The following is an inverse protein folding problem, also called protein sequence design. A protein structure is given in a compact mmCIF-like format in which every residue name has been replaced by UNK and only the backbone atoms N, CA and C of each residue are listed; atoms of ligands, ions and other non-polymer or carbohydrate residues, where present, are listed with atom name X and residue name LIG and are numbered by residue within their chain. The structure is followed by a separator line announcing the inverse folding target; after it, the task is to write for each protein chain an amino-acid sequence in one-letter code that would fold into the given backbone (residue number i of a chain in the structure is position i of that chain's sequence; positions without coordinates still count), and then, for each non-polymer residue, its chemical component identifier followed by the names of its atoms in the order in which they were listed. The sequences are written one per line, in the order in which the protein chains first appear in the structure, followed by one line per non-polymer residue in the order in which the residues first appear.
data_IF_403371558036
#
_entry.id   IF_403371558036
#
_cell.length_a   1.000
_cell.length_b   1.000
_cell.length_c   1.000
_cell.angle_alpha   90.00
_cell.angle_beta   90.00
_cell.angle_gamma   90.00
#
_symmetry.space_group_name_H-M   'P 1'
#
loop_
_entity.id
_entity.type
_entity.pdbx_description
1 polymer ?
#
# COMPACT_ATOMS: atom_id res chain seq x y z
N UNK A 1 -14.11 4.03 29.29
CA UNK A 1 -14.51 3.12 27.74
C UNK A 1 -13.35 3.26 26.98
N UNK A 2 -12.43 4.50 26.58
CA UNK A 2 -11.39 4.40 25.66
C UNK A 2 -10.40 3.68 26.42
N UNK A 3 -9.78 3.78 27.50
CA UNK A 3 -8.59 2.77 28.43
C UNK A 3 -9.53 0.96 27.92
N UNK A 4 -10.28 0.97 28.40
CA UNK A 4 -10.79 -0.42 28.17
C UNK A 4 -10.63 -1.01 26.81
N UNK A 5 -11.46 -0.11 26.00
CA UNK A 5 -11.59 -0.64 24.36
C UNK A 5 -9.80 -0.73 23.84
N UNK A 6 -9.14 0.10 24.00
CA UNK A 6 -7.94 -0.03 24.13
C UNK A 6 -7.03 -1.20 24.40
N UNK A 7 -7.31 -1.87 25.79
CA UNK A 7 -7.11 -2.95 26.01
C UNK A 7 -7.36 -4.35 25.39
N UNK A 8 -8.97 -4.07 25.19
CA UNK A 8 -9.21 -4.73 24.52
C UNK A 8 -8.82 -5.26 22.88
N UNK A 9 -8.90 -4.17 21.96
CA UNK A 9 -7.62 -3.96 21.06
C UNK A 9 -6.13 -5.11 21.13
N UNK A 10 -5.65 -4.32 21.67
CA UNK A 10 -4.15 -4.90 22.25
C UNK A 10 -4.26 -6.23 22.43
N UNK A 11 -5.28 -6.81 23.08
CA UNK A 11 -4.95 -8.28 23.67
C UNK A 11 -4.94 -9.10 22.49
N UNK A 12 -5.27 -9.26 21.49
CA UNK A 12 -4.86 -10.15 20.63
C UNK A 12 -3.57 -10.25 20.37
N UNK A 13 -2.61 -8.84 20.34
CA UNK A 13 -0.70 -9.15 20.04
C UNK A 13 -0.28 -9.14 21.08
N UNK A 14 -0.72 -9.11 22.67
CA UNK A 14 -0.26 -9.21 23.80
C UNK A 14 -0.89 -11.02 24.02
N UNK A 15 -1.67 -11.56 23.89
CA UNK A 15 -2.09 -12.86 23.71
C UNK A 15 -0.88 -13.44 23.09
N UNK A 16 -0.84 -13.42 21.95
CA UNK A 16 0.17 -14.22 20.89
C UNK A 16 1.62 -13.83 21.68
N UNK A 17 2.20 -12.31 21.70
CA UNK A 17 3.72 -12.20 22.34
C UNK A 17 3.69 -13.24 23.55
N UNK A 18 2.95 -13.68 24.19
CA UNK A 18 2.56 -14.07 25.42
C UNK A 18 2.93 -15.94 25.40
N UNK A 19 2.01 -16.31 24.30
CA UNK A 19 1.61 -17.56 23.96
C UNK A 19 2.63 -18.40 23.03
N UNK A 20 3.29 -17.46 22.36
CA UNK A 20 4.60 -18.00 21.01
C UNK A 20 5.27 -17.66 21.22
N UNK A 21 6.57 -18.42 20.64
CA UNK A 21 8.07 -18.47 20.92
C UNK A 21 8.68 -18.46 19.27
N UNK A 22 9.07 -16.93 19.15
CA UNK A 22 9.13 -15.80 19.14
C UNK A 22 7.68 -15.83 18.86
N UNK A 23 6.45 -14.25 19.56
CA UNK A 23 5.82 -13.74 19.25
C UNK A 23 5.80 -12.91 18.14
N UNK A 24 4.92 -11.96 17.83
CA UNK A 24 5.08 -10.79 16.73
C UNK A 24 5.44 -9.90 16.91
N UNK A 25 5.20 -9.64 18.23
CA UNK A 25 6.14 -8.34 18.51
C UNK A 25 7.53 -8.14 18.81
N UNK A 26 7.82 -9.47 18.97
CA UNK A 26 9.69 -9.73 19.30
C UNK A 26 9.97 -10.18 17.66
N UNK A 27 9.67 -10.78 16.98
CA UNK A 27 9.36 -10.71 15.40
C UNK A 27 9.62 -9.35 14.59
N UNK A 28 8.78 -8.31 15.05
CA UNK A 28 8.75 -6.94 14.31
C UNK A 28 9.56 -5.89 15.01
N UNK A 29 9.77 -6.74 16.58
CA UNK A 29 10.92 -5.58 17.10
C UNK A 29 12.39 -6.33 16.60
N UNK A 30 12.67 -6.99 16.38
CA UNK A 30 14.08 -7.65 15.86
C UNK A 30 13.84 -6.91 14.28
N UNK A 31 13.31 -7.44 13.74
CA UNK A 31 13.28 -6.74 12.27
C UNK A 31 13.26 -5.53 12.01
N UNK A 32 13.30 -4.16 12.43
CA UNK A 32 12.78 -3.27 12.63
C UNK A 32 14.10 -2.79 13.36
N UNK A 33 14.76 -3.52 14.04
CA UNK A 33 16.15 -2.91 15.24
C UNK A 33 17.39 -3.41 14.23
N UNK A 34 17.68 -4.65 13.70
CA UNK A 34 18.75 -4.81 12.96
C UNK A 34 18.19 -5.67 11.31
N UNK A 35 17.59 -4.30 10.62
CA UNK A 35 17.71 -4.22 9.43
C UNK A 35 18.89 -4.89 8.41
N UNK A 36 18.64 -5.59 7.07
CA UNK A 36 19.68 -6.28 6.61
C UNK A 36 20.02 -4.81 5.47
N UNK A 37 18.91 -4.03 5.28
CA UNK A 37 18.68 -2.97 4.32
C UNK A 37 19.34 -1.56 5.08
N UNK A 38 19.97 -0.17 4.51
CA UNK A 38 19.75 0.88 5.30
C UNK A 38 18.33 1.43 5.19
N UNK A 39 18.32 2.10 6.44
CA UNK A 39 17.00 2.79 7.07
C UNK A 39 17.27 4.42 6.49
N UNK A 40 16.09 5.03 6.35
CA UNK A 40 15.77 6.12 5.97
C UNK A 40 16.36 6.94 6.93
N UNK A 41 16.80 6.81 8.00
CA UNK A 41 17.23 7.51 9.19
C UNK A 41 16.23 8.68 9.68
N UNK A 42 16.67 10.03 10.37
CA UNK A 42 15.93 11.03 10.87
C UNK A 42 15.52 12.15 10.06
N UNK A 43 16.63 12.66 9.21
CA UNK A 43 16.55 13.46 8.47
C UNK A 43 15.62 13.21 7.17
N UNK A 44 15.31 11.51 6.33
CA UNK A 44 14.26 11.66 5.74
C UNK A 44 13.26 11.72 6.01
N UNK A 45 12.83 10.91 7.32
CA UNK A 45 11.91 11.01 8.02
C UNK A 45 11.25 12.25 8.39
N UNK A 46 11.98 13.17 8.77
CA UNK A 46 11.20 14.68 9.05
C UNK A 46 10.89 15.14 8.03
N UNK A 47 11.53 14.95 6.63
CA UNK A 47 11.27 15.57 5.64
C UNK A 47 9.65 14.92 5.31
N UNK A 48 9.71 13.76 5.18
CA UNK A 48 8.27 12.89 4.76
C UNK A 48 7.50 13.09 5.75
N UNK A 49 7.36 13.01 7.20
CA UNK A 49 6.21 13.75 8.14
C UNK A 49 6.20 15.13 7.77
N UNK A 50 6.79 15.98 7.20
CA UNK A 50 6.47 17.55 7.24
C UNK A 50 5.53 17.50 5.79
N UNK A 51 5.43 17.12 4.80
CA UNK A 51 5.28 16.60 3.66
C UNK A 51 3.93 16.03 3.86
N UNK A 52 3.79 15.04 4.58
CA UNK A 52 2.08 14.20 4.69
C UNK A 52 1.76 15.27 5.94
N UNK A 53 2.01 16.36 6.77
CA UNK A 53 1.18 17.24 7.43
C UNK A 53 0.99 18.38 6.73
N UNK A 54 1.35 18.18 4.86
CA UNK A 54 0.74 19.69 4.45
C UNK A 54 -1.13 19.78 4.67
N UNK A 55 -1.15 20.26 5.24
CA UNK A 55 -2.89 20.40 5.74
C UNK A 55 -3.94 20.41 4.19
N UNK A 56 -2.79 20.76 3.11
CA UNK A 56 -3.60 20.63 1.23
C UNK A 56 -3.28 19.85 0.71
N UNK A 57 -2.45 18.76 1.39
CA UNK A 57 -2.12 17.52 1.04
C UNK A 57 -2.50 16.37 1.04
N UNK A 58 -2.00 15.53 0.91
CA UNK A 58 -2.67 13.68 0.61
C UNK A 58 -3.81 13.33 1.54
N UNK A 59 -3.99 13.93 2.86
CA UNK A 59 -5.38 13.68 3.44
C UNK A 59 -6.12 14.26 2.80
N UNK A 60 -6.56 14.91 1.86
CA UNK A 60 -7.57 15.63 1.07
C UNK A 60 -7.44 14.80 -0.90
N UNK A 61 -6.20 14.56 -0.89
CA UNK A 61 -6.01 14.13 -2.29
C UNK A 61 -5.92 12.68 -3.03
N UNK A 62 -5.42 11.86 -2.01
CA UNK A 62 -4.52 10.76 -1.61
C UNK A 62 -3.05 10.81 -3.02
N UNK A 63 -3.24 9.57 -3.46
CA UNK A 63 -1.89 9.22 -4.07
C UNK A 63 -1.17 8.13 -4.05
N UNK A 64 -0.38 7.78 -4.70
CA UNK A 64 0.65 6.62 -4.80
C UNK A 64 2.36 6.59 -3.71
N UNK A 65 2.45 8.24 -3.66
CA UNK A 65 4.45 8.57 -3.26
C UNK A 65 3.54 9.54 -2.22
N UNK A 66 5.04 9.92 -1.19
CA UNK A 66 4.98 10.69 -0.30
C UNK A 66 5.19 12.24 -0.92
N UNK A 67 4.04 13.15 -1.34
CA UNK A 67 3.61 14.27 -1.48
C UNK A 67 3.60 15.41 -0.97
N UNK A 68 3.52 16.66 -0.90
CA UNK A 68 3.33 17.89 -0.36
C UNK A 68 4.44 19.05 0.02
N UNK A 69 3.86 19.66 0.62
CA UNK A 69 5.02 20.95 1.19
C UNK A 69 5.47 20.96 2.53
N UNK A 70 6.42 20.72 2.57
CA UNK A 70 7.24 20.97 3.35
C UNK A 70 7.17 21.76 4.44
N UNK A 71 7.05 23.49 3.89
CA UNK A 71 6.79 24.87 4.26
C UNK A 71 5.07 24.64 4.83
N UNK A 72 3.98 24.27 3.76
CA UNK A 72 3.01 24.32 4.56
C UNK A 72 2.90 23.43 6.01
N UNK A 73 3.32 22.15 5.88
CA UNK A 73 3.44 21.15 6.43
C UNK A 73 3.69 21.50 8.35
N UNK A 74 5.15 22.69 8.20
CA UNK A 74 5.67 23.30 8.78
C UNK A 74 5.22 24.34 9.83
N UNK A 75 4.00 24.81 8.91
CA UNK A 75 3.54 26.40 9.00
C UNK A 75 1.95 25.56 9.95
N UNK A 76 1.89 24.23 9.62
CA UNK A 76 0.92 23.54 10.60
C UNK A 76 1.32 23.17 12.00
N UNK A 77 2.80 22.49 12.11
CA UNK A 77 3.08 21.97 13.24
C UNK A 77 3.30 23.59 14.15
N UNK A 78 4.04 24.61 13.73
CA UNK A 78 4.20 25.80 14.03
C UNK A 78 2.83 26.37 14.79
N UNK A 79 1.71 25.87 14.02
CA UNK A 79 0.07 26.82 13.99
C UNK A 79 -0.33 25.97 15.16
N UNK A 80 -0.15 24.65 15.53
CA UNK A 80 -1.06 23.53 16.09
C UNK A 80 -0.09 23.97 17.38
N UNK A 81 0.98 24.21 17.64
CA UNK A 81 2.09 23.98 18.69
C UNK A 81 1.60 25.66 18.85
N UNK A 82 1.46 26.06 18.68
CA UNK A 82 1.15 27.91 19.03
C UNK A 82 -0.60 27.97 19.87
N UNK A 83 -1.46 26.75 18.97
CA UNK A 83 -2.73 26.34 19.68
C UNK A 83 -2.86 25.97 20.70
N UNK A 84 -2.01 24.65 21.40
CA UNK A 84 -1.80 23.96 22.33
C UNK A 84 -1.29 25.10 23.33
N UNK A 85 0.13 25.48 23.31
CA UNK A 85 0.11 26.64 24.45
C UNK A 85 -1.20 27.68 24.89
N UNK A 86 -1.88 28.15 23.87
CA UNK A 86 -3.15 28.84 24.01
C UNK A 86 -3.77 28.05 25.03
N UNK A 87 -4.45 26.69 24.64
CA UNK A 87 -5.28 26.19 25.32
C UNK A 87 -4.63 25.57 26.39
N UNK A 88 -3.48 25.01 26.99
CA UNK A 88 -2.83 25.22 28.47
C UNK A 88 -2.38 26.57 29.21
N UNK A 89 -2.41 27.72 28.48
CA UNK A 89 -2.74 29.02 29.76
C UNK A 89 -4.49 29.04 29.46
N UNK A 90 -4.99 29.12 28.62
CA UNK A 90 -6.69 28.97 29.11
C UNK A 90 -7.26 28.06 29.83
N UNK A 91 -6.36 26.83 30.10
CA UNK A 91 -6.57 25.15 30.88
C UNK A 91 -7.51 24.60 30.49
N UNK A 92 -7.89 24.90 29.37
CA UNK A 92 -8.09 23.48 28.37
C UNK A 92 -7.99 22.40 27.92
N UNK A 93 -8.13 21.39 29.43
CA UNK A 93 -7.11 20.46 29.25
C UNK A 93 -7.96 19.05 28.63
N UNK A 94 -9.38 19.35 28.24
CA UNK A 94 -9.43 18.07 27.48
C UNK A 94 -9.32 18.73 25.56
N UNK A 95 -8.57 19.65 25.36
CA UNK A 95 -7.97 19.98 24.08
C UNK A 95 -6.69 19.99 24.65
N UNK A 96 -6.07 20.00 25.69
CA UNK A 96 -4.27 19.68 25.89
C UNK A 96 -3.85 18.21 26.08
N UNK A 97 -5.29 17.27 26.60
CA UNK A 97 -4.81 16.71 26.29
C UNK A 97 -5.31 15.45 24.69
N UNK A 98 -6.01 16.35 23.94
CA UNK A 98 -5.97 15.86 22.61
C UNK A 98 -4.80 16.33 21.76
N UNK A 99 -3.96 17.21 22.28
CA UNK A 99 -2.56 17.55 21.67
C UNK A 99 -1.79 16.75 22.21
N UNK A 100 -1.68 16.27 23.33
CA UNK A 100 -0.74 15.55 24.09
C UNK A 100 -1.00 13.95 23.41
N UNK A 101 -1.98 13.36 23.19
CA UNK A 101 -2.06 12.17 22.28
C UNK A 101 -1.92 12.13 20.92
N UNK A 102 -2.38 13.32 20.18
CA UNK A 102 -1.48 13.63 18.65
C UNK A 102 -0.06 13.80 18.55
N UNK A 103 0.48 14.61 19.46
CA UNK A 103 1.93 15.12 19.74
C UNK A 103 2.98 13.46 20.17
N UNK A 104 2.36 13.11 20.83
CA UNK A 104 2.70 11.27 21.16
C UNK A 104 3.16 10.71 19.53
N UNK A 105 1.43 10.53 18.87
CA UNK A 105 1.36 9.81 17.80
C UNK A 105 2.13 10.26 16.95
N UNK A 106 2.42 11.97 17.02
CA UNK A 106 3.30 12.18 15.65
C UNK A 106 4.72 11.97 16.00
N UNK A 107 5.03 11.72 17.06
CA UNK A 107 6.80 11.54 17.79
C UNK A 107 6.95 9.78 17.55
N UNK A 108 6.46 9.35 17.95
CA UNK A 108 5.94 7.83 17.60
C UNK A 108 6.15 7.48 16.01
N UNK A 109 4.97 8.23 15.01
CA UNK A 109 5.30 8.27 13.60
C UNK A 109 6.33 8.56 13.20
N UNK A 110 7.01 9.49 13.77
CA UNK A 110 8.66 10.25 12.87
C UNK A 110 9.40 8.76 13.22
N UNK A 111 9.76 8.41 14.74
CA UNK A 111 10.51 7.35 14.76
C UNK A 111 10.03 6.10 14.33
N UNK A 112 9.07 5.44 13.79
CA UNK A 112 8.82 4.50 13.12
C UNK A 112 9.16 4.40 11.54
N UNK A 113 8.71 6.19 10.76
CA UNK A 113 9.34 6.41 9.64
C UNK A 113 10.59 6.60 9.52
N UNK A 114 11.48 7.00 11.10
CA UNK A 114 13.40 6.77 10.73
C UNK A 114 13.80 5.33 10.31
N UNK A 115 12.70 4.41 10.65
CA UNK A 115 13.43 2.68 10.65
C UNK A 115 12.98 1.86 9.58
N UNK A 116 12.32 2.99 8.79
CA UNK A 116 11.84 1.87 7.16
C UNK A 116 12.67 1.91 6.80
N UNK A 117 12.77 1.10 5.52
CA UNK A 117 14.40 0.32 4.50
C UNK A 117 13.45 0.34 3.31
N UNK A 118 13.87 0.21 2.51
CA UNK A 118 13.57 -0.45 1.09
C UNK A 118 12.73 0.73 0.37
N UNK A 119 12.04 0.55 -0.59
CA UNK A 119 10.88 1.06 -1.72
C UNK A 119 9.76 2.25 -0.28
N UNK A 120 9.88 3.64 -0.67
CA UNK A 120 9.23 4.42 0.15
C UNK A 120 8.00 5.06 -0.40
N UNK A 121 7.04 4.27 -0.74
CA UNK A 121 5.56 4.25 -1.11
C UNK A 121 4.87 4.97 0.05
N UNK A 122 3.59 6.01 -0.33
CA UNK A 122 2.14 6.49 0.73
C UNK A 122 1.53 5.65 1.53
N UNK A 123 1.44 4.25 0.81
CA UNK A 123 1.05 3.36 1.59
C UNK A 123 1.20 2.99 2.53
N UNK A 124 2.22 2.84 2.68
CA UNK A 124 3.35 2.37 3.86
C UNK A 124 3.42 3.18 5.13
N UNK A 125 3.15 4.60 5.01
CA UNK A 125 2.39 5.86 6.10
C UNK A 125 1.47 6.49 6.05
N UNK A 126 0.19 5.37 5.20
CA UNK A 126 -0.70 6.08 4.98
C UNK A 126 -1.88 6.28 6.00
N UNK A 127 -1.45 5.89 6.91
CA UNK A 127 -1.82 6.10 8.33
C UNK A 127 -1.86 7.88 9.54
N UNK A 128 -0.59 8.21 8.32
CA UNK A 128 -0.40 9.56 9.15
C UNK A 128 -1.40 10.50 8.56
N UNK A 129 -1.82 10.30 7.18
CA UNK A 129 -2.83 10.96 6.86
C UNK A 129 -4.04 11.74 8.33
N UNK A 130 -4.74 10.34 8.95
CA UNK A 130 -5.82 10.68 9.82
C UNK A 130 -5.03 10.89 11.30
N UNK A 131 -3.23 11.09 11.30
CA UNK A 131 -3.18 11.78 12.27
C UNK A 131 -3.13 13.33 11.59
N UNK A 132 -2.68 13.64 10.70
CA UNK A 132 -2.71 15.15 9.84
C UNK A 132 -4.25 15.64 10.23
N UNK A 133 -5.32 14.96 9.88
CA UNK A 133 -6.65 15.46 9.67
C UNK A 133 -6.80 15.50 11.25
N UNK A 134 -6.81 14.81 12.16
CA UNK A 134 -6.79 14.72 13.68
C UNK A 134 -5.70 16.11 14.47
N UNK A 135 -5.20 16.72 13.85
CA UNK A 135 -3.98 17.62 14.25
C UNK A 135 -4.50 18.78 13.71
N UNK A 136 -4.91 19.23 12.57
CA UNK A 136 -5.89 19.95 12.09
C UNK A 136 -7.19 20.21 12.75
N UNK A 137 -8.07 19.24 13.23
CA UNK A 137 -9.25 19.29 13.89
C UNK A 137 -8.57 19.81 15.79
N UNK A 138 -7.51 19.88 16.13
CA UNK A 138 -6.69 19.96 17.30
C UNK A 138 -5.96 21.17 17.23
N UNK A 139 -5.96 22.05 16.16
CA UNK A 139 -5.63 22.98 15.35
C UNK A 139 -6.85 24.05 15.88
N UNK A 140 -7.58 23.44 14.92
CA UNK A 140 -9.03 24.92 14.94
C UNK A 140 -9.99 24.82 15.97
N UNK A 141 -9.54 23.62 17.34
CA UNK A 141 -10.19 24.09 18.38
C UNK A 141 -10.25 24.88 19.02
N UNK A 142 -9.09 24.85 19.80
CA UNK A 142 -8.51 26.40 20.31
C UNK A 142 -9.31 27.25 19.29
N UNK A 143 -8.96 27.44 18.64
CA UNK A 143 -9.36 28.86 17.54
C UNK A 143 -10.73 29.18 17.38
N UNK A 144 -11.74 28.26 17.77
CA UNK A 144 -12.84 28.36 17.16
C UNK A 144 -13.83 28.58 19.00
N UNK A 145 -13.30 28.01 19.70
CA UNK A 145 -13.47 28.29 21.10
C UNK A 145 -13.63 29.88 21.39
N UNK A 146 -12.05 30.43 21.53
CA UNK A 146 -11.24 31.89 21.13
C UNK A 146 -12.60 32.88 20.51
N UNK A 147 -12.70 32.00 19.57
CA UNK A 147 -13.91 33.04 18.82
C UNK A 147 -15.22 33.00 19.17
N UNK A 148 -15.64 32.09 19.98
CA UNK A 148 -17.10 31.59 20.58
C UNK A 148 -16.84 32.80 21.98
N UNK A 149 -15.79 32.35 22.51
CA UNK A 149 -15.78 33.27 23.57
C UNK A 149 -15.72 34.88 23.56
N UNK A 150 -15.18 35.77 22.20
CA UNK A 150 -15.01 36.61 22.56
C UNK A 150 -16.71 37.22 21.16
N UNK A 151 -16.86 36.38 20.86
CA UNK A 151 -18.42 37.07 19.60
C UNK A 151 -19.26 36.22 19.83
N UNK A 152 -19.67 35.26 20.67
CA UNK A 152 -20.31 34.55 20.96
C UNK A 152 -21.89 34.68 21.86
N UNK A 153 -21.53 35.15 22.70
CA UNK A 153 -22.28 36.59 23.56
C UNK A 153 -23.11 37.39 22.68
N UNK A 154 -22.98 37.71 21.42
CA UNK A 154 -23.54 38.93 21.10
C UNK A 154 -25.22 38.46 19.99
N UNK A 155 -25.17 36.92 20.08
CA UNK A 155 -25.84 36.13 19.30
C UNK A 155 -26.51 35.20 20.14
N UNK A 156 -27.93 34.74 19.61
CA UNK A 156 -28.68 33.89 20.77
C UNK A 156 -27.94 32.58 20.81
N UNK A 157 -27.51 32.27 21.37
CA UNK A 157 -26.41 31.00 21.84
C UNK A 157 -27.12 30.15 21.01
N UNK A 158 -28.40 29.95 21.70
CA UNK A 158 -29.40 28.46 20.80
C UNK A 158 -29.33 28.52 19.44
N UNK A 159 -29.23 29.60 19.10
CA UNK A 159 -29.89 29.31 17.33
C UNK A 159 -28.21 29.33 17.23
N UNK A 160 -27.37 29.51 16.91
CA UNK A 160 -26.23 29.74 16.69
C UNK A 160 -25.30 28.17 17.03
N UNK A 161 -25.68 27.71 18.28
CA UNK A 161 -25.28 26.22 18.51
C UNK A 161 -26.26 25.51 17.41
N UNK A 162 -27.26 25.31 17.39
CA UNK A 162 -28.34 24.78 16.64
C UNK A 162 -27.55 25.06 15.01
N UNK A 163 -27.57 26.22 14.59
CA UNK A 163 -26.95 26.50 12.86
C UNK A 163 -25.26 25.95 12.93
N UNK A 164 -24.65 25.88 14.28
CA UNK A 164 -23.21 25.06 14.14
C UNK A 164 -23.05 24.14 14.24
N UNK A 165 -24.19 23.10 14.81
CA UNK A 165 -24.35 21.50 14.42
C UNK A 165 -25.27 21.28 13.22
N UNK A 166 -25.94 21.81 12.60
CA UNK A 166 -26.45 21.62 11.88
C UNK A 166 -25.36 21.76 10.42
N UNK A 167 -24.96 23.28 10.62
CA UNK A 167 -23.68 22.74 9.58
C UNK A 167 -22.65 22.24 9.94
N UNK A 168 -22.17 21.45 10.91
CA UNK A 168 -21.19 20.18 11.27
C UNK A 168 -21.79 19.26 10.82
N UNK A 169 -23.06 18.62 10.70
CA UNK A 169 -23.62 17.66 10.26
C UNK A 169 -23.55 17.98 8.84
N UNK A 170 -23.96 18.72 8.25
CA UNK A 170 -24.33 18.85 6.70
C UNK A 170 -22.20 18.75 5.60
N UNK A 171 -20.97 19.44 6.74
CA UNK A 171 -19.94 19.19 5.68
C UNK A 171 -20.02 17.73 6.50
N UNK A 172 -20.15 16.75 7.52
CA UNK A 172 -19.71 15.67 7.59
C UNK A 172 -20.64 14.70 6.54
N UNK A 173 -21.92 15.51 6.50
CA UNK A 173 -22.78 14.37 5.29
C UNK A 173 -21.95 14.45 3.90
N UNK A 174 -21.77 15.94 3.82
CA UNK A 174 -21.52 16.19 2.48
C UNK A 174 -19.84 15.79 2.38
N UNK A 175 -18.83 15.53 3.44
CA UNK A 175 -17.78 14.32 3.01
C UNK A 175 -17.81 12.87 2.89
N UNK A 176 -19.10 12.75 3.67
CA UNK A 176 -19.26 11.19 3.69
C UNK A 176 -19.68 10.78 1.90
N UNK A 177 -20.77 11.67 1.70
CA UNK A 177 -21.35 11.60 0.12
C UNK A 177 -19.79 12.03 -0.98
N UNK A 178 -18.86 13.04 -0.75
CA UNK A 178 -18.19 13.19 -1.89
C UNK A 178 -17.20 11.67 -1.57
N UNK A 179 -16.57 11.21 -0.36
CA UNK A 179 -15.88 10.34 0.08
C UNK A 179 -16.48 8.40 -1.06
N UNK A 180 -17.78 8.57 -0.48
CA UNK A 180 -18.62 7.44 -1.30
C UNK A 180 -18.91 7.47 -2.91
N UNK A 181 -18.55 8.72 -2.74
CA UNK A 181 -18.90 9.07 -4.75
C UNK A 181 -17.94 8.65 -5.22
N UNK A 182 -16.82 9.20 -4.76
CA UNK A 182 -15.20 9.16 -5.06
C UNK A 182 -14.53 7.85 -5.12
N UNK A 183 -15.12 6.21 -4.24
CA UNK A 183 -14.87 5.31 -3.74
C UNK A 183 -15.28 4.38 -5.12
N UNK A 184 -16.91 4.76 -5.29
CA UNK A 184 -17.47 3.95 -6.30
C UNK A 184 -16.99 4.83 -6.92
N UNK A 185 -17.08 5.61 -7.95
CA UNK A 185 -15.55 5.99 -9.09
C UNK A 185 -14.49 5.54 -9.30
N UNK A 186 -13.93 5.07 -8.38
CA UNK A 186 -12.44 4.71 -8.40
C UNK A 186 -12.42 3.80 -9.22
N UNK A 187 -11.37 3.60 -10.33
CA UNK A 187 -11.10 2.39 -10.75
C UNK A 187 -10.64 1.20 -10.36
N UNK A 188 -11.14 0.42 -10.28
CA UNK A 188 -10.78 -1.12 -9.57
C UNK A 188 -9.05 -0.81 -10.06
N UNK A 189 -8.42 -0.66 -8.75
CA UNK A 189 -6.86 -0.95 -9.18
C UNK A 189 -6.26 -2.61 -9.70
N UNK A 190 -5.76 -2.40 -10.50
CA UNK A 190 -4.92 -3.85 -10.97
C UNK A 190 -6.46 -4.62 -11.99
N UNK A 191 -7.26 -3.49 -12.76
CA UNK A 191 -8.59 -3.74 -13.72
C UNK A 191 -7.92 -5.95 -14.48
N UNK A 192 -7.11 -6.07 -14.84
CA UNK A 192 -6.84 -6.54 -15.62
C UNK A 192 -6.69 -7.94 -14.61
N UNK A 193 -6.30 -8.28 -13.89
CA UNK A 193 -5.57 -9.08 -12.71
C UNK A 193 -6.87 -10.28 -12.85
N UNK A 194 -8.38 -9.58 -12.55
CA UNK A 194 -9.21 -10.26 -11.97
C UNK A 194 -9.77 -10.98 -13.48
N UNK A 195 -9.72 -10.19 -14.74
CA UNK A 195 -10.00 -10.72 -15.73
C UNK A 195 -8.80 -11.91 -15.83
N UNK A 196 -7.59 -11.80 -16.17
CA UNK A 196 -6.66 -12.41 -15.96
C UNK A 196 -6.80 -13.79 -15.86
N UNK A 197 -7.30 -13.85 -14.21
CA UNK A 197 -7.66 -14.91 -13.41
C UNK A 197 -8.59 -15.45 -13.60
N UNK A 198 -9.99 -14.74 -14.59
CA UNK A 198 -11.50 -15.77 -14.66
C UNK A 198 -10.64 -16.52 -16.06
N UNK A 199 -9.99 -15.80 -16.81
CA UNK A 199 -9.57 -16.42 -18.20
C UNK A 199 -8.26 -17.62 -18.20
N UNK A 200 -7.76 -17.70 -17.84
CA UNK A 200 -6.41 -18.67 -16.90
C UNK A 200 -6.73 -19.78 -16.41
N UNK A 201 -7.94 -19.35 -15.04
CA UNK A 201 -8.33 -20.84 -14.32
C UNK A 201 -8.72 -22.21 -14.92
N UNK A 202 -9.79 -21.62 -15.66
CA UNK A 202 -10.63 -22.75 -16.47
C UNK A 202 -9.54 -24.00 -17.30
N UNK A 203 -9.00 -23.32 -17.61
CA UNK A 203 -8.07 -24.06 -18.90
C UNK A 203 -6.97 -24.39 -17.72
N UNK A 204 -6.59 -24.61 -16.89
CA UNK A 204 -5.62 -24.97 -16.32
C UNK A 204 -6.13 -26.22 -15.60
N UNK A 205 -7.47 -25.92 -15.10
CA UNK A 205 -7.65 -27.31 -13.98
C UNK A 205 -8.24 -28.29 -14.92
N UNK A 206 -8.79 -28.28 -16.16
CA UNK A 206 -9.22 -29.25 -16.90
C UNK A 206 -7.82 -29.92 -17.40
N UNK A 207 -6.11 -29.54 -17.51
CA UNK A 207 -5.20 -29.99 -17.98
C UNK A 207 -4.27 -30.46 -17.00
N UNK A 208 -4.48 -30.30 -15.72
CA UNK A 208 -3.93 -30.60 -14.40
C UNK A 208 -4.68 -31.81 -14.16
N UNK A 209 -3.49 -32.84 -13.06
CA UNK A 209 -4.19 -34.15 -12.87
C UNK A 209 -4.50 -33.87 -11.15
N UNK A 210 -5.66 -34.31 -10.72
CA UNK A 210 -6.52 -34.07 -9.61
C UNK A 210 -5.68 -34.48 -8.69
N UNK A 211 -4.46 -35.47 -8.74
CA UNK A 211 -4.21 -36.24 -7.62
C UNK A 211 -2.86 -35.72 -7.49
N UNK A 212 -2.16 -34.47 -8.50
CA UNK A 212 -0.90 -34.40 -8.28
C UNK A 212 -0.72 -33.04 -7.37
N UNK A 213 0.56 -32.92 -6.51
CA UNK A 213 0.73 -31.96 -5.31
C UNK A 213 1.54 -31.12 -6.38
N UNK A 214 1.07 -29.87 -6.38
CA UNK A 214 1.53 -28.47 -7.35
C UNK A 214 2.47 -27.40 -6.03
N UNK A 215 3.63 -27.22 -6.98
CA UNK A 215 4.47 -26.21 -6.16
C UNK A 215 3.96 -24.72 -6.69
N UNK A 216 3.11 -23.75 -6.50
CA UNK A 216 3.02 -22.93 -7.37
C UNK A 216 4.12 -21.43 -6.74
N UNK A 217 4.51 -21.07 -8.54
CA UNK A 217 5.44 -20.08 -8.27
C UNK A 217 4.87 -19.02 -8.95
N UNK A 218 5.48 -17.97 -9.27
CA UNK A 218 5.59 -16.83 -10.02
C UNK A 218 6.71 -15.90 -10.17
N UNK A 219 6.81 -15.26 -11.62
CA UNK A 219 7.17 -14.29 -12.26
C UNK A 219 6.42 -13.16 -12.66
N UNK A 220 5.63 -12.43 -11.95
CA UNK A 220 4.21 -11.47 -11.78
C UNK A 220 5.18 -10.46 -11.03
N UNK A 221 5.44 -8.98 -12.00
CA UNK A 221 5.96 -8.10 -11.43
C UNK A 221 4.93 -7.01 -11.40
N UNK A 222 4.26 -6.92 -12.27
CA UNK A 222 3.23 -6.56 -12.66
C UNK A 222 1.80 -6.61 -11.92
N UNK A 223 1.52 -7.91 -11.30
CA UNK A 223 0.25 -7.52 -10.12
C UNK A 223 1.46 -8.26 -8.89
N UNK A 224 2.46 -7.86 -8.75
CA UNK A 224 2.90 -8.36 -7.23
C UNK A 224 3.10 -9.28 -6.98
N UNK A 225 2.80 -10.61 -7.49
CA UNK A 225 2.48 -12.04 -7.30
C UNK A 225 1.10 -12.26 -7.05
N UNK A 226 -0.04 -11.34 -6.97
CA UNK A 226 -1.14 -11.31 -6.85
C UNK A 226 -1.84 -12.22 -7.72
N UNK A 227 -1.40 -13.25 -8.69
CA UNK A 227 -2.03 -13.61 -10.04
C UNK A 227 -1.74 -15.20 -9.08
N UNK A 228 -0.40 -15.80 -8.73
CA UNK A 228 0.05 -17.01 -7.84
C UNK A 228 -0.70 -16.90 -6.64
N UNK A 229 -0.80 -15.77 -6.14
CA UNK A 229 -1.72 -16.12 -4.89
C UNK A 229 -2.91 -16.56 -5.26
N UNK A 230 -3.75 -15.91 -6.19
CA UNK A 230 -4.95 -16.36 -6.71
C UNK A 230 -5.45 -17.81 -7.52
N UNK A 231 -3.87 -17.98 -8.46
CA UNK A 231 -4.15 -19.61 -8.44
C UNK A 231 -4.15 -20.56 -7.41
N UNK A 232 -3.15 -20.51 -6.14
CA UNK A 232 -3.66 -21.43 -5.20
C UNK A 232 -4.73 -21.45 -4.53
N UNK A 233 -5.47 -20.14 -3.98
CA UNK A 233 -6.42 -20.38 -3.92
C UNK A 233 -7.59 -20.80 -5.07
N UNK A 234 -7.61 -20.72 -5.80
CA UNK A 234 -8.70 -20.98 -6.75
C UNK A 234 -8.65 -22.82 -7.05
N UNK A 235 -7.00 -23.07 -7.41
CA UNK A 235 -6.59 -24.45 -7.32
C UNK A 235 -7.19 -25.41 -5.73
N UNK A 236 -6.86 -25.15 -4.68
CA UNK A 236 -7.01 -25.49 -3.57
C UNK A 236 -9.19 -25.21 -3.22
N UNK A 237 -9.67 -24.10 -3.49
CA UNK A 237 -11.55 -24.06 -4.20
C UNK A 237 -11.62 -25.75 -4.68
N UNK A 238 -10.88 -25.65 -5.50
CA UNK A 238 -10.95 -26.78 -6.79
C UNK A 238 -10.98 -28.30 -6.25
N UNK A 239 -10.29 -28.32 -5.03
CA UNK A 239 -9.65 -29.63 -4.36
C UNK A 239 -8.15 -30.24 -4.76
N UNK A 240 -7.78 -29.65 -5.31
CA UNK A 240 -6.29 -29.67 -5.38
C UNK A 240 -5.25 -29.73 -4.21
N UNK A 241 -4.10 -30.27 -4.60
CA UNK A 241 -3.17 -30.06 -3.45
C UNK A 241 -2.24 -28.87 -4.18
N UNK A 242 -1.99 -27.95 -3.27
CA UNK A 242 -1.38 -27.17 -4.05
C UNK A 242 -0.95 -25.88 -3.04
N UNK A 243 0.53 -25.35 -2.81
CA UNK A 243 1.32 -24.37 -1.86
C UNK A 243 2.29 -23.65 -2.64
N UNK A 244 2.88 -23.41 -2.06
CA UNK A 244 3.77 -22.25 -1.89
C UNK A 244 5.36 -22.78 -1.45
N UNK A 245 6.27 -22.25 -2.12
CA UNK A 245 7.28 -22.55 -1.27
C UNK A 245 7.84 -21.86 -0.11
N UNK A 246 9.17 -22.00 0.46
CA UNK A 246 8.94 -21.86 2.06
C UNK A 246 9.06 -20.47 2.40
N UNK A 247 9.82 -19.30 1.32
CA UNK A 247 9.61 -18.41 1.22
C UNK A 247 8.71 -17.31 1.44
N UNK A 248 7.51 -18.08 1.00
CA UNK A 248 5.82 -17.15 0.78
C UNK A 248 5.10 -17.39 2.29
N UNK A 249 6.00 -18.34 3.08
CA UNK A 249 5.04 -18.94 4.12
C UNK A 249 4.09 -18.14 4.85
N UNK A 250 4.72 -16.59 5.06
CA UNK A 250 4.10 -15.84 6.40
C UNK A 250 3.05 -15.19 4.99
N UNK A 251 2.88 -15.32 3.85
CA UNK A 251 1.58 -15.13 2.79
C UNK A 251 0.60 -16.08 2.71
N UNK A 252 1.48 -17.45 2.41
CA UNK A 252 0.40 -18.32 2.38
C UNK A 252 -0.40 -19.17 3.57
N UNK A 253 0.38 -18.44 4.89
CA UNK A 253 0.43 -19.65 6.04
C UNK A 253 1.11 -21.11 6.15
N UNK A 254 1.65 -21.38 7.08
CA UNK A 254 2.50 -22.51 7.10
C UNK A 254 1.69 -24.04 6.65
N UNK A 255 0.59 -24.17 6.19
CA UNK A 255 -0.07 -25.56 6.00
C UNK A 255 -0.46 -25.58 4.75
N UNK A 256 0.51 -24.24 3.62
CA UNK A 256 0.24 -24.34 2.70
C UNK A 256 1.61 -23.99 1.73
N UNK A 257 2.62 -24.65 2.76
CA UNK A 257 4.17 -24.57 2.34
C UNK A 257 4.52 -25.81 1.40
N UNK A 258 4.75 -26.04 0.45
CA UNK A 258 5.46 -26.71 -0.56
C UNK A 258 7.42 -26.94 0.50
N UNK A 259 7.54 -27.66 0.97
CA UNK A 259 9.16 -28.17 0.75
C UNK A 259 9.69 -28.51 -0.47
N UNK A 260 10.86 -28.54 -1.02
CA UNK A 260 11.68 -28.56 -1.98
C UNK A 260 11.43 -30.51 -2.43
N UNK A 261 11.12 -30.48 -3.36
CA UNK A 261 11.05 -32.09 -3.46
C UNK A 261 9.78 -32.99 -3.35
N UNK A 262 8.63 -32.14 -2.35
CA UNK A 262 7.86 -32.50 -1.97
C UNK A 262 6.27 -32.81 -3.11
N UNK A 263 6.93 -31.39 -3.69
CA UNK A 263 5.98 -31.72 -4.81
C UNK A 263 6.13 -32.58 -6.22
N UNK A 264 4.81 -33.11 -6.73
CA UNK A 264 5.02 -33.66 -8.13
C UNK A 264 5.42 -32.86 -9.66
N UNK A 265 5.04 -31.30 -9.07
CA UNK A 265 5.47 -30.44 -10.25
C UNK A 265 5.05 -29.03 -9.71
N UNK A 266 6.05 -28.16 -10.56
CA UNK A 266 5.84 -26.68 -10.09
C UNK A 266 4.96 -26.32 -11.19
N UNK A 267 4.11 -25.39 -10.99
CA UNK A 267 3.33 -24.76 -11.41
C UNK A 267 3.65 -23.28 -11.34
N UNK A 268 4.02 -22.34 -12.84
CA UNK A 268 4.69 -20.90 -12.86
C UNK A 268 3.59 -20.56 -13.55
N UNK A 269 3.13 -19.37 -12.67
CA UNK A 269 2.38 -18.04 -13.39
C UNK A 269 3.40 -17.02 -13.87
N UNK A 270 3.67 -16.80 -15.08
CA UNK A 270 4.48 -16.00 -15.68
C UNK A 270 3.91 -14.48 -16.11
N UNK A 271 3.84 -13.36 -15.85
CA UNK A 271 3.29 -11.99 -16.35
C UNK A 271 4.45 -11.45 -17.17
N UNK A 272 4.75 -11.03 -18.69
CA UNK A 272 5.05 -9.99 -19.22
C UNK A 272 6.56 -10.62 -19.72
N UNK A 273 7.32 -10.12 -20.34
CA UNK A 273 8.76 -10.02 -20.93
C UNK A 273 8.95 -11.47 -21.28
N UNK A 274 9.10 -11.86 -20.01
CA UNK A 274 9.56 -13.12 -19.67
C UNK A 274 8.49 -14.89 -20.09
N UNK A 275 7.47 -14.23 -20.63
CA UNK A 275 6.81 -15.37 -20.76
C UNK A 275 6.97 -16.22 -22.46
N UNK A 276 7.66 -15.28 -23.12
CA UNK A 276 8.53 -15.96 -24.37
C UNK A 276 9.88 -16.99 -24.19
N UNK A 277 10.07 -16.54 -22.71
CA UNK A 277 11.41 -17.66 -22.64
C UNK A 277 11.20 -18.90 -22.03
N UNK A 278 9.83 -18.36 -20.97
CA UNK A 278 8.88 -19.80 -20.89
C UNK A 278 8.70 -20.69 -21.96
N UNK A 279 7.88 -20.17 -22.82
CA UNK A 279 7.43 -21.06 -24.05
C UNK A 279 9.08 -21.49 -24.96
N UNK A 280 9.98 -20.62 -24.91
CA UNK A 280 11.42 -21.70 -25.58
C UNK A 280 12.20 -22.77 -24.50
N UNK A 281 11.40 -22.79 -23.19
CA UNK A 281 12.06 -23.56 -22.47
C UNK A 281 11.88 -25.11 -22.33
N UNK A 282 12.41 -26.20 -22.72
CA UNK A 282 12.15 -27.71 -23.10
C UNK A 282 11.70 -28.22 -22.24
N UNK A 283 11.34 -27.82 -21.35
CA UNK A 283 11.12 -28.79 -19.80
C UNK A 283 9.50 -28.07 -19.13
N UNK A 284 9.15 -27.16 -19.78
CA UNK A 284 7.85 -25.90 -19.62
C UNK A 284 6.97 -26.10 -21.00
N UNK A 285 5.95 -26.72 -20.05
CA UNK A 285 4.76 -27.12 -21.01
C UNK A 285 4.02 -25.48 -20.36
N UNK A 286 3.23 -25.37 -21.64
CA UNK A 286 1.84 -24.29 -21.47
C UNK A 286 0.85 -24.92 -21.41
N UNK A 287 0.31 -24.42 -20.54
CA UNK A 287 -1.45 -24.84 -20.04
C UNK A 287 -2.56 -23.65 -20.46
N UNK A 288 -2.11 -22.48 -20.60
CA UNK A 288 -2.60 -21.41 -20.48
C UNK A 288 -2.36 -19.81 -20.70
N UNK A 289 -2.75 -19.21 -21.56
CA UNK A 289 -2.16 -17.83 -21.77
C UNK A 289 -3.17 -16.89 -22.10
N UNK A 290 -3.42 -15.67 -21.13
CA UNK A 290 -4.23 -14.72 -21.48
C UNK A 290 -3.42 -13.47 -21.63
N UNK A 291 -3.33 -12.49 -23.00
CA UNK A 291 -3.24 -11.29 -23.00
C UNK A 291 -4.80 -10.07 -22.91
N UNK A 292 -4.46 -9.04 -21.90
CA UNK A 292 -6.10 -8.36 -21.75
C UNK A 292 -5.70 -7.08 -22.80
N UNK A 293 -4.53 -7.30 -23.89
CA UNK A 293 -4.40 -6.16 -24.29
C UNK A 293 -5.02 -5.94 -25.79
N UNK A 294 -5.50 -5.54 -26.50
CA UNK A 294 -5.83 -5.71 -28.14
C UNK A 294 -4.22 -4.92 -28.77
N UNK A 295 -4.52 -5.10 -30.29
CA UNK A 295 -3.66 -4.90 -31.19
C UNK A 295 -3.15 -3.59 -31.03
N UNK A 296 -3.89 -2.69 -30.65
CA UNK A 296 -3.80 -1.06 -30.24
C UNK A 296 -2.99 -1.11 -29.11
N UNK A 297 -3.36 -1.62 -27.97
CA UNK A 297 -2.89 -1.65 -26.65
C UNK A 297 -1.51 -1.96 -26.34
N UNK A 298 -1.26 -2.83 -27.32
CA UNK A 298 0.16 -3.92 -27.42
C UNK A 298 0.84 -2.64 -28.36
N UNK A 299 0.67 -2.51 -29.51
CA UNK A 299 1.48 -1.35 -29.77
C UNK A 299 1.69 0.19 -29.01
N UNK A 300 0.72 0.37 -28.49
CA UNK A 300 1.04 1.66 -27.24
C UNK A 300 1.64 1.35 -26.36
N UNK A 301 2.31 -0.26 -25.72
CA UNK A 301 2.80 -0.53 -24.61
C UNK A 301 4.10 -0.25 -25.25
N UNK A 302 4.46 -0.76 -26.64
CA UNK A 302 5.96 -0.95 -27.17
C UNK A 302 6.50 0.46 -27.47
N UNK A 303 5.23 1.67 -27.69
CA UNK A 303 5.61 2.91 -28.18
C UNK A 303 6.10 3.72 -26.46
N UNK A 304 5.37 2.85 -25.54
CA UNK A 304 5.33 3.79 -24.03
C UNK A 304 6.85 3.18 -23.35
N UNK A 305 6.75 2.14 -23.77
CA UNK A 305 8.17 1.75 -22.94
C UNK A 305 9.35 2.14 -23.67
N UNK A 306 9.22 2.61 -24.89
CA UNK A 306 10.66 3.48 -25.93
C UNK A 306 10.44 4.65 -25.19
N UNK A 307 9.31 5.48 -25.03
CA UNK A 307 9.46 6.20 -24.84
C UNK A 307 10.35 7.19 -22.90
N UNK A 308 9.85 5.87 -22.11
CA UNK A 308 10.34 5.90 -20.93
C UNK A 308 11.43 5.31 -21.16
N UNK A 309 12.42 4.58 -21.62
CA UNK A 309 13.37 4.22 -22.46
C UNK A 309 14.55 5.40 -22.51
N UNK A 310 13.52 6.41 -23.14
CA UNK A 310 14.66 7.96 -23.81
C UNK A 310 14.68 9.03 -22.66
N UNK A 311 13.55 8.63 -21.86
CA UNK A 311 13.64 9.90 -20.53
C UNK A 311 13.98 9.48 -19.56
N UNK A 312 14.31 8.12 -19.31
CA UNK A 312 15.00 7.67 -18.26
C UNK A 312 16.61 7.91 -18.54
N UNK A 313 16.66 7.35 -19.97
CA UNK A 313 18.71 7.62 -20.18
C UNK A 313 18.85 9.46 -20.21
N UNK A 314 17.70 9.37 -20.38
CA UNK A 314 18.30 11.54 -20.25
C UNK A 314 18.33 11.72 -18.69
N UNK A 315 17.84 11.05 -18.10
CA UNK A 315 18.15 11.78 -16.56
C UNK A 315 19.04 10.89 -15.67
N UNK A 316 20.04 9.76 -16.27
CA UNK A 316 20.85 8.85 -16.19
C UNK A 316 20.57 7.92 -15.42
N UNK A 317 19.05 7.43 -15.96
CA UNK A 317 18.59 6.32 -15.06
C UNK A 317 18.85 4.82 -16.21
N UNK A 318 19.48 3.84 -15.73
CA UNK A 318 19.38 2.53 -17.05
C UNK A 318 17.99 1.88 -16.63
N UNK A 319 17.16 1.73 -17.86
CA UNK A 319 15.74 1.33 -17.77
C UNK A 319 16.31 0.20 -18.85
N UNK A 320 15.77 -0.78 -18.01
CA UNK A 320 15.26 -2.45 -18.61
C UNK A 320 14.18 -2.72 -18.94
N UNK A 321 13.95 -2.26 -20.12
CA UNK A 321 12.10 -2.54 -20.51
C UNK A 321 11.53 -4.32 -19.70
N UNK A 322 12.29 -5.25 -19.66
CA UNK A 322 11.98 -6.60 -18.91
C UNK A 322 11.67 -6.10 -17.87
N UNK A 323 12.59 -5.47 -17.41
CA UNK A 323 12.41 -5.50 -15.22
C UNK A 323 11.02 -5.06 -15.05
N UNK A 324 10.36 -5.12 -13.84
CA UNK A 324 9.66 -4.38 -13.13
C UNK A 324 9.58 -3.25 -13.14
N UNK A 325 8.11 -3.07 -13.65
CA UNK A 325 7.26 -1.26 -13.90
C UNK A 325 7.70 -1.08 -12.35
N UNK A 326 7.30 -1.81 -11.38
CA UNK A 326 7.44 -1.68 -9.72
C UNK A 326 8.68 -1.50 -8.83
N UNK A 327 9.62 -1.75 -10.16
CA UNK A 327 11.23 -1.58 -9.58
C UNK A 327 11.18 0.25 -9.73
N UNK A 328 10.88 0.92 -11.13
CA UNK A 328 10.72 2.38 -11.52
C UNK A 328 9.75 3.13 -10.74
N UNK A 329 8.60 2.57 -10.51
CA UNK A 329 7.55 3.19 -10.03
C UNK A 329 7.96 3.14 -8.40
N UNK A 330 8.47 2.43 -7.29
CA UNK A 330 7.78 2.44 -6.06
C UNK A 330 9.77 2.94 -5.88
N UNK A 331 10.99 2.62 -6.97
CA UNK A 331 12.11 3.38 -6.51
C UNK A 331 12.54 4.52 -5.66
N UNK A 332 13.69 4.74 -5.07
CA UNK A 332 13.97 6.43 -4.91
C UNK A 332 14.10 7.21 -5.39
N UNK A 333 14.27 6.54 -6.77
CA UNK A 333 15.18 7.64 -7.92
C UNK A 333 13.86 8.92 -7.94
N UNK A 334 13.84 10.21 -8.55
CA UNK A 334 13.56 10.93 -9.23
C UNK A 334 13.55 11.20 -10.12
N UNK A 335 12.31 10.18 -10.29
CA UNK A 335 12.15 10.75 -12.39
C UNK A 335 11.25 11.43 -12.51
N UNK A 336 10.83 12.03 -13.69
CA UNK A 336 9.85 12.67 -13.87
C UNK A 336 8.30 12.74 -14.22
N UNK A 337 7.43 13.64 -14.07
CA UNK A 337 6.10 13.24 -13.72
C UNK A 337 5.79 12.76 -15.06
N UNK A 338 5.98 13.13 -16.14
CA UNK A 338 5.76 12.66 -17.35
C UNK A 338 5.85 11.11 -17.93
N UNK A 339 7.36 11.04 -17.30
CA UNK A 339 7.24 9.24 -17.45
C UNK A 339 6.47 8.47 -16.48
N UNK A 340 6.43 9.01 -15.12
CA UNK A 340 5.70 8.36 -14.28
C UNK A 340 4.57 8.12 -14.32
N UNK A 341 3.59 9.06 -15.39
CA UNK A 341 2.52 8.85 -16.12
C UNK A 341 2.42 8.08 -16.84
N UNK A 342 3.50 7.54 -17.77
CA UNK A 342 4.12 6.42 -18.79
C UNK A 342 3.88 5.23 -18.10
N UNK A 343 4.61 4.90 -16.94
CA UNK A 343 4.88 3.71 -15.96
C UNK A 343 3.73 3.64 -15.73
N UNK A 344 2.72 4.13 -15.01
CA UNK A 344 1.53 3.77 -14.71
C UNK A 344 0.43 3.35 -15.42
N UNK A 345 0.68 3.70 -16.91
CA UNK A 345 -0.15 3.65 -18.02
C UNK A 345 0.51 2.71 -18.42
N UNK A 346 1.29 2.15 -18.58
CA UNK A 346 1.99 0.39 -18.59
C UNK A 346 1.30 -0.26 -17.78
N UNK A 347 0.98 -0.49 -16.29
CA UNK A 347 0.82 -1.02 -15.40
C UNK A 347 -0.72 -0.91 -15.56
N UNK A 348 -1.72 -0.47 -15.94
CA UNK A 348 -3.01 0.18 -16.12
C UNK A 348 -3.01 -0.92 -17.88
N UNK A 349 -2.44 -0.74 -18.57
CA UNK A 349 -2.78 -1.70 -19.81
C UNK A 349 -2.17 -3.28 -19.95
N UNK A 350 -1.85 -3.84 -18.61
CA UNK A 350 -1.54 -4.91 -18.06
C UNK A 350 -0.27 -5.69 -19.54
N UNK A 351 -0.40 -6.95 -19.40
CA UNK A 351 0.76 -7.68 -19.45
C UNK A 351 0.42 -9.04 -20.38
N UNK A 352 0.54 -9.89 -20.89
CA UNK A 352 0.04 -11.39 -20.85
C UNK A 352 0.79 -12.24 -19.68
N UNK A 353 -0.18 -12.76 -19.60
CA UNK A 353 0.18 -13.86 -18.03
C UNK A 353 0.21 -15.35 -19.00
N UNK A 354 0.76 -16.21 -18.70
CA UNK A 354 0.87 -17.31 -19.32
C UNK A 354 1.53 -18.33 -17.87
N UNK A 355 0.59 -19.70 -17.84
CA UNK A 355 1.09 -20.55 -16.89
C UNK A 355 1.86 -22.10 -17.52
N UNK A 356 2.11 -21.73 -16.93
CA UNK A 356 3.72 -23.12 -17.33
C UNK A 356 3.24 -24.29 -15.91
N UNK A 357 3.31 -25.68 -16.49
CA UNK A 357 3.95 -26.72 -15.84
C UNK A 357 4.91 -27.21 -16.26
N UNK A 358 6.02 -27.21 -15.14
CA UNK A 358 7.43 -27.93 -15.35
C UNK A 358 8.13 -29.05 -14.15
N UNK A 359 8.60 -29.90 -14.69
CA UNK A 359 9.27 -30.81 -13.19
C UNK A 359 9.68 -29.87 -12.44
N UNK A 360 9.87 -30.72 -11.02
CA UNK A 360 9.97 -30.11 -9.93
C UNK A 360 11.46 -29.53 -9.81
N UNK A 361 12.04 -28.40 -9.34
CA UNK A 361 13.65 -27.74 -9.65
C UNK A 361 14.07 -27.49 -10.76
N UNK A 362 13.35 -27.26 -12.16
CA UNK A 362 13.37 -27.09 -13.10
C UNK A 362 13.79 -25.64 -13.31
N UNK A 363 13.88 -24.99 -12.17
CA UNK A 363 14.57 -23.88 -12.16
C UNK A 363 15.05 -22.59 -11.10
N UNK A 364 15.89 -22.59 -10.84
CA UNK A 364 16.39 -21.91 -9.40
C UNK A 364 15.15 -21.24 -8.69
N UNK A 365 15.46 -21.47 -7.61
CA UNK A 365 14.31 -20.32 -6.92
C UNK A 365 15.19 -19.20 -6.36
N UNK A 366 13.97 -17.97 -7.11
CA UNK A 366 14.57 -16.74 -7.17
C UNK A 366 14.47 -16.07 -5.44
#
# INVERSE_FOLDING_TARGET
VAAGVGALMWSPPVVDQLTNDPGNLTILYQHFTSPDEAVLGLGEAARITLRLLDPFGQWITGGLFIEGSMLAGLVLLATWLATMVLAWRRRWWDVVRLDVAVGVALAVSSVSISRAFGVVVLYLFRWMVAITALMIVATLWPAARELWDRYGDRVEASALRRRAGIGALAVLVALAGVNTARMVTTEIPYANSWTQMSELIDPIVDDLDPNATYDVRWEDPLNLGGLGFGTILELERRGFAVGAPPQFSAAVEPHRVIEPGDADAELWVVTGSRVEAWRAAEQAVELSSFDPRTDAQRADTERLKREVAAELAAVGIDYDPDAPVAAYLFGTEEIPQSTFAKLTRLTELGEETAVFVAPPGTFPAL
#
